data_IF_505944733174
#
_entry.id   IF_505944733174
#
_cell.length_a   1.000
_cell.length_b   1.000
_cell.length_c   1.000
_cell.angle_alpha   90.00
_cell.angle_beta   90.00
_cell.angle_gamma   90.00
#
_symmetry.space_group_name_H-M   'P 1'
#
loop_
_entity.id
_entity.type
_entity.pdbx_description
1 polymer ?
#
# COMPACT_ATOMS: atom_id res chain seq x y z
N UNK A 1 26.27 5.74 -25.68
CA UNK A 1 26.33 6.28 -24.57
C UNK A 1 26.43 7.50 -23.85
N UNK A 2 25.10 8.50 -23.88
CA UNK A 2 25.24 9.43 -23.89
C UNK A 2 26.01 9.60 -22.43
N UNK A 3 26.73 10.61 -22.01
CA UNK A 3 27.25 11.57 -21.05
C UNK A 3 26.35 12.56 -20.67
N UNK A 4 25.80 12.74 -19.80
CA UNK A 4 25.26 13.85 -19.07
C UNK A 4 26.26 14.71 -18.02
N UNK A 5 26.37 16.13 -18.33
CA UNK A 5 27.15 17.00 -17.71
C UNK A 5 26.89 17.14 -16.56
N UNK A 6 28.08 17.24 -15.66
CA UNK A 6 28.04 16.81 -14.24
C UNK A 6 27.36 18.58 -13.64
N UNK A 7 26.55 19.54 -13.82
CA UNK A 7 25.75 20.31 -13.32
C UNK A 7 24.62 20.42 -13.27
N UNK A 8 23.79 18.72 -13.66
CA UNK A 8 22.64 18.63 -13.72
C UNK A 8 22.23 18.24 -12.54
N UNK A 9 22.66 17.36 -11.47
CA UNK A 9 22.77 16.93 -10.30
C UNK A 9 22.78 17.53 -8.82
N UNK A 10 22.39 18.54 -8.71
CA UNK A 10 22.13 19.48 -7.71
C UNK A 10 20.72 19.91 -7.15
N UNK A 11 19.63 18.99 -6.57
CA UNK A 11 18.34 19.48 -6.27
C UNK A 11 18.68 20.00 -4.49
N UNK A 12 19.19 20.96 -4.20
CA UNK A 12 19.12 21.68 -3.22
C UNK A 12 17.69 22.18 -2.11
N UNK A 13 16.67 20.96 -2.47
CA UNK A 13 15.57 20.86 -2.31
C UNK A 13 15.59 20.58 -0.49
N UNK A 14 15.42 21.02 0.28
CA UNK A 14 15.34 20.82 1.96
C UNK A 14 14.41 19.65 1.53
N UNK A 15 14.83 18.40 1.77
CA UNK A 15 13.50 17.08 2.07
C UNK A 15 12.89 17.28 2.83
N UNK A 16 11.61 18.19 2.48
CA UNK A 16 10.49 18.19 3.79
C UNK A 16 10.16 16.89 3.84
N UNK A 17 10.68 16.57 5.35
CA UNK A 17 10.58 15.36 5.84
C UNK A 17 8.90 15.56 6.74
N UNK A 18 7.68 15.43 6.01
CA UNK A 18 6.73 14.92 6.91
C UNK A 18 6.70 13.57 7.51
N UNK A 19 7.22 13.85 8.65
CA UNK A 19 7.45 12.32 9.27
C UNK A 19 5.79 11.78 9.42
N UNK A 20 5.22 10.88 8.77
CA UNK A 20 3.97 10.29 8.88
C UNK A 20 3.52 9.62 10.53
N UNK A 21 3.03 9.63 11.26
CA UNK A 21 2.85 9.50 12.62
C UNK A 21 2.75 8.00 12.95
N UNK A 22 3.74 7.43 13.76
CA UNK A 22 4.51 6.54 14.20
C UNK A 22 2.75 5.83 14.35
N UNK A 23 2.05 4.52 13.48
CA UNK A 23 1.29 3.39 14.01
C UNK A 23 1.57 2.43 14.97
N UNK A 24 0.60 2.74 16.25
CA UNK A 24 0.90 1.69 17.45
C UNK A 24 0.35 0.54 16.89
N UNK A 25 0.10 -0.43 17.01
CA UNK A 25 0.13 -2.29 16.70
C UNK A 25 0.45 -2.76 17.86
N UNK A 26 -0.32 -4.04 17.89
CA UNK A 26 -0.16 -5.05 18.86
C UNK A 26 0.35 -6.02 17.94
N UNK A 27 1.48 -6.63 19.23
CA UNK A 27 2.29 -7.73 18.14
C UNK A 27 1.56 -8.85 17.92
N UNK A 28 1.87 -10.06 16.88
CA UNK A 28 0.67 -11.13 16.60
C UNK A 28 0.20 -10.82 15.33
N UNK A 29 -1.36 -11.40 15.24
CA UNK A 29 -1.92 -11.09 14.56
C UNK A 29 -2.32 -9.43 13.86
N UNK A 30 -2.11 -9.25 12.41
CA UNK A 30 -2.52 -7.92 12.63
C UNK A 30 -3.80 -8.19 10.61
N UNK A 31 -4.99 -7.49 10.46
CA UNK A 31 -5.94 -7.51 9.83
C UNK A 31 -5.62 -6.64 8.67
N UNK A 32 -4.63 -6.59 7.83
CA UNK A 32 -4.70 -5.34 6.55
C UNK A 32 -6.11 -5.20 5.99
N UNK A 33 -6.49 -4.04 5.69
CA UNK A 33 -7.85 -3.65 4.45
C UNK A 33 -7.28 -2.21 3.71
N UNK A 34 -7.24 -2.99 3.07
CA UNK A 34 -6.93 -1.94 1.46
C UNK A 34 -8.75 -1.22 1.04
N UNK A 35 -8.71 -0.13 1.19
CA UNK A 35 -10.29 -0.53 1.36
C UNK A 35 -10.33 0.66 -0.37
N UNK A 36 -10.90 0.54 -1.02
CA UNK A 36 -11.32 1.06 -2.52
C UNK A 36 -12.43 1.19 -2.75
N UNK A 37 -13.15 2.35 -2.73
CA UNK A 37 -14.26 2.72 -3.37
C UNK A 37 -14.39 3.17 -5.04
N UNK A 38 -14.32 2.60 -6.09
CA UNK A 38 -14.40 3.19 -7.13
C UNK A 38 -14.98 4.73 -7.50
N UNK A 39 -14.84 5.68 -7.62
CA UNK A 39 -15.28 6.90 -7.96
C UNK A 39 -16.69 6.67 -8.69
N UNK A 40 -17.78 7.46 -8.82
CA UNK A 40 -18.93 7.48 -9.01
C UNK A 40 -18.85 7.35 -10.36
N UNK A 41 -19.71 6.61 -11.04
CA UNK A 41 -19.93 6.23 -12.75
C UNK A 41 -19.23 4.95 -12.77
N UNK A 42 -18.11 4.32 -12.01
CA UNK A 42 -17.16 3.35 -12.32
C UNK A 42 -17.44 1.99 -11.34
N UNK A 43 -17.19 1.13 -11.73
CA UNK A 43 -17.46 -0.12 -11.05
C UNK A 43 -15.94 -1.31 -11.24
N UNK A 44 -15.95 -2.29 -9.81
CA UNK A 44 -14.82 -2.73 -10.04
C UNK A 44 -15.43 -4.36 -11.12
N UNK A 45 -14.47 -4.41 -12.19
CA UNK A 45 -14.65 -5.54 -13.01
C UNK A 45 -13.81 -6.46 -13.18
N UNK A 46 -13.76 -7.99 -12.64
CA UNK A 46 -13.28 -9.05 -12.50
C UNK A 46 -13.54 -9.57 -13.90
N UNK A 47 -13.69 -9.52 -14.61
CA UNK A 47 -14.02 -10.11 -15.87
C UNK A 47 -13.50 -10.34 -16.97
N UNK A 48 -12.36 -9.94 -16.60
CA UNK A 48 -10.81 -10.21 -17.32
C UNK A 48 -9.64 -10.57 -16.38
N UNK A 49 -10.12 -11.10 -15.39
CA UNK A 49 -9.18 -11.30 -14.23
C UNK A 49 -9.18 -10.37 -13.00
N UNK A 50 -8.48 -10.33 -11.87
CA UNK A 50 -8.28 -9.97 -10.54
C UNK A 50 -8.56 -8.33 -11.00
N UNK A 51 -8.88 -7.38 -10.50
CA UNK A 51 -9.01 -6.12 -10.78
C UNK A 51 -8.31 -5.57 -9.95
N UNK A 52 -7.33 -6.46 -8.87
CA UNK A 52 -7.12 -5.66 -8.05
C UNK A 52 -5.31 -6.68 -7.57
N UNK A 53 -4.04 -5.76 -6.91
CA UNK A 53 -2.93 -6.49 -6.23
C UNK A 53 -2.55 -5.31 -5.54
N UNK A 54 -2.35 -6.48 -4.40
CA UNK A 54 -1.37 -5.92 -3.05
C UNK A 54 -0.50 -6.38 -2.88
N UNK A 55 0.63 -5.81 -2.58
CA UNK A 55 2.32 -5.94 -2.41
C UNK A 55 2.78 -5.76 -1.08
N UNK A 56 2.63 -6.72 0.09
CA UNK A 56 2.98 -5.67 1.64
C UNK A 56 4.67 -6.56 1.68
N UNK A 57 5.67 -5.75 1.95
CA UNK A 57 6.80 -6.21 3.04
C UNK A 57 7.20 -5.34 3.93
N UNK A 58 8.04 -5.69 4.70
CA UNK A 58 8.87 -4.86 5.97
C UNK A 58 10.02 -4.34 5.97
N UNK A 59 10.34 -3.92 6.63
CA UNK A 59 11.48 -3.02 7.00
C UNK A 59 11.99 -2.61 8.70
N UNK A 60 12.49 -3.80 9.38
CA UNK A 60 13.46 -4.82 9.08
C UNK A 60 12.73 -6.18 8.40
N UNK A 61 13.32 -6.70 8.17
CA UNK A 61 11.90 -8.25 7.19
C UNK A 61 11.66 -8.94 8.32
N UNK A 62 12.33 -9.16 9.55
CA UNK A 62 11.48 -9.56 10.45
C UNK A 62 10.53 -9.16 11.43
N UNK A 63 10.74 -7.78 10.96
CA UNK A 63 9.07 -7.41 11.99
C UNK A 63 7.67 -8.14 11.04
N UNK A 64 7.76 -8.63 10.58
CA UNK A 64 6.94 -9.51 9.22
C UNK A 64 7.06 -11.01 9.26
N UNK A 65 6.22 -12.03 10.70
CA UNK A 65 6.75 -13.32 10.40
C UNK A 65 5.97 -13.81 9.20
N UNK A 66 4.63 -13.70 8.53
CA UNK A 66 3.76 -13.71 7.46
C UNK A 66 3.33 -12.93 7.13
N UNK A 67 2.54 -12.94 5.95
CA UNK A 67 1.62 -12.04 5.20
C UNK A 67 2.40 -11.35 3.92
N UNK A 68 3.50 -11.46 3.56
CA UNK A 68 4.37 -10.52 2.81
C UNK A 68 4.63 -11.27 1.08
N UNK A 69 4.60 -10.64 0.49
CA UNK A 69 4.54 -10.64 -0.97
C UNK A 69 3.26 -10.11 -1.88
N UNK A 70 2.92 -10.66 -2.78
CA UNK A 70 2.10 -10.19 -3.80
C UNK A 70 0.99 -11.15 -3.62
N UNK A 71 -0.46 -10.39 -3.62
CA UNK A 71 -1.88 -10.98 -3.47
C UNK A 71 -2.37 -10.22 -4.69
N UNK A 72 -3.93 -11.17 -4.77
CA UNK A 72 -4.74 -9.81 -5.56
C UNK A 72 -6.35 -9.81 -4.74
N UNK A 73 -6.17 -10.00 -3.43
CA UNK A 73 -7.26 -9.86 -1.90
C UNK A 73 -6.34 -8.14 -1.65
N UNK A 74 -7.57 -7.24 -1.71
CA UNK A 74 -7.29 -6.37 -0.93
C UNK A 74 -7.08 -5.93 0.69
N UNK A 75 -7.24 -7.56 1.24
CA UNK A 75 -7.90 -8.41 3.10
C UNK A 75 -6.51 -9.01 2.78
N UNK A 76 -5.95 -8.77 3.64
CA UNK A 76 -4.62 -9.65 3.99
C UNK A 76 -4.63 -9.89 5.75
N UNK A 77 -4.60 -10.65 6.36
CA UNK A 77 -3.77 -11.31 7.48
C UNK A 77 -2.20 -11.48 7.51
N UNK A 78 -1.51 -10.70 8.32
CA UNK A 78 -0.22 -10.45 8.49
C UNK A 78 0.08 -11.00 10.14
N UNK A 79 1.04 -11.26 9.99
CA UNK A 79 1.68 -11.62 11.53
C UNK A 79 2.91 -11.22 11.96
N UNK A 80 2.96 -9.93 12.73
CA UNK A 80 3.93 -9.21 13.32
C UNK A 80 4.48 -9.33 14.77
N UNK A 81 5.91 -9.61 14.48
CA UNK A 81 6.82 -10.07 15.26
C UNK A 81 6.53 -9.80 16.38
N UNK A 82 6.69 -10.47 18.08
CA UNK A 82 6.55 -9.87 18.81
C UNK A 82 8.15 -9.45 19.21
N UNK A 83 9.38 -9.89 18.95
CA UNK A 83 10.53 -9.37 19.47
C UNK A 83 11.28 -8.13 18.55
N UNK A 84 10.29 -7.47 17.77
CA UNK A 84 10.69 -6.15 17.36
C UNK A 84 10.24 -5.24 17.50
N UNK A 85 10.54 -4.08 18.13
CA UNK A 85 10.04 -3.09 18.54
C UNK A 85 9.52 -1.96 17.43
N UNK A 86 10.02 -1.50 16.59
CA UNK A 86 9.76 -0.49 15.82
C UNK A 86 10.10 -1.45 14.21
N UNK A 87 9.27 -0.32 13.18
CA UNK A 87 10.00 -0.46 11.75
C UNK A 87 9.00 0.15 10.95
N UNK A 88 8.96 -0.30 9.80
CA UNK A 88 8.10 -0.30 8.67
C UNK A 88 7.68 -0.95 8.29
N UNK A 89 6.18 -0.56 7.81
CA UNK A 89 4.98 -1.82 6.97
C UNK A 89 5.46 -0.79 5.44
N UNK A 90 5.88 -1.90 4.44
CA UNK A 90 5.63 -1.30 3.14
C UNK A 90 4.15 -2.21 2.55
N UNK A 91 3.35 -1.14 1.96
CA UNK A 91 2.22 -1.64 1.44
C UNK A 91 1.92 -0.90 0.36
N UNK A 92 2.23 -2.17 -0.91
CA UNK A 92 1.69 -1.04 -2.56
C UNK A 92 0.01 -2.08 -3.16
N UNK A 93 -0.59 -1.00 -3.46
CA UNK A 93 -1.90 -1.59 -3.78
C UNK A 93 -2.18 -0.75 -5.52
N UNK A 94 -3.28 -1.92 -6.08
CA UNK A 94 -3.59 -1.47 -7.43
C UNK A 94 -5.10 -2.01 -7.91
N UNK A 95 -5.78 -1.03 -8.22
CA UNK A 95 -7.65 -1.57 -8.07
C UNK A 95 -7.93 -0.57 -10.18
N UNK A 96 -8.19 -1.44 -10.50
CA UNK A 96 -8.91 -1.46 -12.13
C UNK A 96 -10.29 -1.28 -11.57
N UNK A 97 -10.95 0.01 -11.95
CA UNK A 97 -12.41 0.24 -12.43
C UNK A 97 -12.58 0.76 -13.50
N UNK A 98 -13.58 0.65 -14.03
CA UNK A 98 -14.50 0.73 -15.71
C UNK A 98 -15.92 1.20 -15.73
N UNK A 99 -15.88 1.97 -16.41
CA UNK A 99 -16.65 2.65 -16.80
C UNK A 99 -18.32 2.19 -16.53
N UNK A 100 -19.65 2.28 -16.20
CA UNK A 100 -20.71 1.65 -16.07
C UNK A 100 -21.95 2.47 -16.98
N UNK A 101 -22.55 1.97 -17.86
CA UNK A 101 -23.76 2.24 -18.75
C UNK A 101 -22.98 2.81 -20.41
N UNK A 102 -21.70 2.03 -20.77
CA UNK A 102 -21.67 2.39 -21.93
C UNK A 102 -20.89 1.48 -22.63
N UNK A 103 -21.36 1.25 -23.93
CA UNK A 103 -20.79 -0.26 -25.08
C UNK A 103 -19.58 -0.52 -24.89
N UNK A 104 -18.54 0.66 -24.33
CA UNK A 104 -17.55 0.33 -24.49
C UNK A 104 -16.52 1.26 -23.47
N UNK A 105 -16.69 0.28 -21.97
CA UNK A 105 -16.33 1.07 -20.99
C UNK A 105 -14.72 1.31 -20.95
N UNK A 106 -14.15 2.66 -20.57
CA UNK A 106 -12.99 3.17 -20.23
C UNK A 106 -12.72 1.81 -19.31
N UNK A 107 -11.39 1.61 -18.28
CA UNK A 107 -11.17 0.93 -17.82
C UNK A 107 -9.69 2.15 -16.67
N UNK A 108 -9.47 2.09 -15.47
CA UNK A 108 -8.97 3.37 -14.90
C UNK A 108 -8.30 2.45 -14.23
N UNK A 109 -7.20 2.62 -13.63
CA UNK A 109 -6.20 1.86 -12.85
C UNK A 109 -5.66 3.19 -11.74
N UNK A 110 -6.24 2.87 -10.48
CA UNK A 110 -5.95 3.38 -9.33
C UNK A 110 -4.46 2.71 -8.26
N UNK A 111 -3.27 3.38 -8.20
CA UNK A 111 -2.36 3.11 -7.44
C UNK A 111 -2.05 4.00 -6.91
N UNK A 112 -1.48 2.97 -5.46
CA UNK A 112 -1.02 4.01 -4.38
C UNK A 112 -0.10 2.95 -2.64
N UNK A 113 0.96 3.82 -2.85
CA UNK A 113 2.32 3.04 -1.99
C UNK A 113 2.17 3.92 -0.09
N UNK A 114 1.98 2.77 0.51
CA UNK A 114 2.36 3.37 1.90
C UNK A 114 3.60 3.06 2.51
N UNK A 115 4.30 3.83 2.78
CA UNK A 115 5.46 3.67 4.20
C UNK A 115 4.52 3.74 5.59
N UNK A 116 4.42 2.38 6.54
CA UNK A 116 3.87 3.20 7.33
C UNK A 116 4.93 2.66 8.66
N UNK A 117 5.32 4.13 8.94
CA UNK A 117 6.15 3.65 10.38
C UNK A 117 4.89 3.26 11.41
N UNK A 118 5.66 1.82 12.64
CA UNK A 118 4.72 1.44 12.78
C UNK A 118 5.92 0.73 14.75
N UNK A 119 5.67 0.90 15.29
CA UNK A 119 5.51 0.37 17.04
C UNK A 119 4.57 -0.76 16.95
N UNK A 120 5.69 -1.76 17.86
CA UNK A 120 5.13 -3.33 18.74
C UNK A 120 4.43 -2.72 20.07
N UNK A 121 3.58 -1.54 20.24
CA UNK A 121 3.36 -1.33 21.63
C UNK A 121 2.06 -1.13 22.30
N UNK A 122 1.04 -1.36 20.63
CA UNK A 122 -0.14 -0.70 20.95
C UNK A 122 -1.33 -2.31 21.26
N UNK A 123 -2.25 -2.21 20.96
CA UNK A 123 -3.29 -2.93 21.26
C UNK A 123 -4.38 -3.06 19.54
N UNK A 124 -4.10 -2.59 19.08
CA UNK A 124 -4.34 -2.79 17.23
C UNK A 124 -4.08 -3.46 16.61
N UNK A 125 -5.17 -3.93 16.01
CA UNK A 125 -4.96 -5.36 15.27
C UNK A 125 -5.75 -5.24 14.07
N UNK A 126 -6.15 -4.08 13.59
CA UNK A 126 -6.53 -3.67 12.75
C UNK A 126 -5.93 -2.54 11.56
N UNK A 127 -5.22 -2.37 10.61
CA UNK A 127 -4.82 -1.68 9.68
C UNK A 127 -6.03 -1.29 8.43
N UNK A 128 -6.47 -0.33 8.31
CA UNK A 128 -7.44 0.36 7.23
C UNK A 128 -6.37 1.45 6.41
N UNK A 129 -6.29 1.19 4.63
CA UNK A 129 -5.60 2.01 4.49
C UNK A 129 -6.53 2.18 3.05
N UNK A 130 -7.17 3.66 2.90
CA UNK A 130 -7.83 4.02 1.73
C UNK A 130 -6.91 4.43 0.35
N UNK A 131 -7.21 3.42 -0.44
CA UNK A 131 -7.14 3.29 -1.98
C UNK A 131 -7.87 4.54 -2.66
N UNK A 132 -7.77 5.70 -2.69
CA UNK A 132 -8.11 7.04 -3.41
C UNK A 132 -8.70 6.82 -4.77
N UNK A 133 -9.00 6.60 -5.44
CA UNK A 133 -9.39 6.60 -6.52
C UNK A 133 -9.62 8.38 -7.18
N UNK A 134 -9.09 8.74 -7.59
CA UNK A 134 -8.94 10.11 -8.60
C UNK A 134 -9.92 10.44 -8.90
#
# INVERSE_FOLDING_TARGET
RLRLPDQALVVDGAAQRTQRPVTRLAPGPLLLRVVFEPPPGQKLDGSFGPSARLTVSASPPELLLDGAGASVELTRTLVLADGVTEGVLHVAASAASCDVGVEHPACHVTQQDWGIPVRLDGTVDVLDLLLNGL
#
